data_IF_342170223452
#
_entry.id   IF_342170223452
#
_cell.length_a   1.000
_cell.length_b   1.000
_cell.length_c   1.000
_cell.angle_alpha   90.00
_cell.angle_beta   90.00
_cell.angle_gamma   90.00
#
_symmetry.space_group_name_H-M   'P 1'
#
loop_
_entity.id
_entity.type
_entity.pdbx_description
1 polymer ?
#
# COMPACT_ATOMS: atom_id res chain seq x y z
N UNK A 1 25.50 -4.72 -12.14
CA UNK A 1 26.22 -5.28 -11.30
C UNK A 1 24.89 -5.84 -10.42
N UNK A 2 24.90 -6.97 -9.38
CA UNK A 2 23.83 -6.94 -8.60
C UNK A 2 24.34 -6.35 -6.98
N UNK A 3 23.27 -5.80 -6.73
CA UNK A 3 22.84 -5.15 -5.72
C UNK A 3 21.61 -5.66 -4.35
N UNK A 4 22.16 -5.51 -3.35
CA UNK A 4 21.27 -5.60 -2.41
C UNK A 4 20.15 -4.96 -2.14
N UNK A 5 18.67 -5.83 -2.14
CA UNK A 5 17.59 -5.14 -2.12
C UNK A 5 17.31 -4.36 -0.68
N UNK A 6 16.72 -3.36 -0.53
CA UNK A 6 16.74 -2.67 0.79
C UNK A 6 15.90 -2.55 1.62
N UNK A 7 14.61 -3.57 0.94
CA UNK A 7 13.70 -3.73 1.35
C UNK A 7 13.54 -5.27 2.07
N UNK A 8 13.91 -6.72 1.18
CA UNK A 8 14.38 -7.69 1.41
C UNK A 8 15.54 -8.21 1.96
N UNK A 9 16.68 -7.52 1.20
CA UNK A 9 18.28 -7.96 1.85
C UNK A 9 18.14 -8.90 0.46
N UNK A 10 17.48 -8.66 -0.61
CA UNK A 10 17.66 -9.96 -1.46
C UNK A 10 18.43 -9.39 -2.90
N UNK A 11 19.11 -10.24 -2.88
CA UNK A 11 20.04 -9.98 -4.54
C UNK A 11 18.94 -9.65 -5.54
N UNK A 12 19.44 -8.25 -6.16
CA UNK A 12 18.56 -7.98 -7.17
C UNK A 12 19.31 -7.30 -8.40
N UNK A 13 19.50 -7.49 -9.79
CA UNK A 13 20.13 -6.76 -10.66
C UNK A 13 19.49 -5.62 -10.93
N UNK A 14 18.29 -5.21 -10.69
CA UNK A 14 17.73 -3.72 -10.82
C UNK A 14 18.35 -2.88 -10.20
N UNK A 15 18.67 -1.34 -10.95
CA UNK A 15 19.54 -0.62 -10.79
C UNK A 15 18.47 0.34 -9.68
N UNK A 16 17.45 0.36 -9.42
CA UNK A 16 16.56 1.24 -8.65
C UNK A 16 16.83 0.25 -6.84
N UNK A 17 17.85 -0.65 -7.15
CA UNK A 17 18.27 -1.37 -5.51
C UNK A 17 17.01 -1.86 -4.88
N UNK A 18 16.04 -2.20 -5.69
CA UNK A 18 14.58 -2.88 -5.25
C UNK A 18 14.29 -4.26 -6.42
N UNK A 19 13.95 -5.19 -5.36
CA UNK A 19 13.96 -6.37 -5.82
C UNK A 19 12.55 -6.48 -6.66
N UNK A 20 12.76 -7.29 -7.95
CA UNK A 20 11.27 -7.12 -8.34
C UNK A 20 10.22 -8.12 -7.64
N UNK A 21 10.45 -8.84 -6.87
CA UNK A 21 9.22 -9.39 -5.66
C UNK A 21 8.78 -8.22 -4.59
N UNK A 22 9.53 -7.27 -4.59
CA UNK A 22 9.53 -6.10 -3.59
C UNK A 22 8.11 -5.44 -4.44
N UNK A 23 8.88 -5.18 -5.28
CA UNK A 23 7.58 -4.20 -6.32
C UNK A 23 6.68 -5.00 -6.50
N UNK A 24 6.36 -6.02 -6.92
CA UNK A 24 4.88 -6.95 -7.22
C UNK A 24 4.84 -7.38 -5.46
N UNK A 25 5.17 -7.27 -4.79
CA UNK A 25 4.31 -6.97 -3.53
C UNK A 25 3.90 -5.67 -3.28
N UNK A 26 4.70 -4.67 -3.36
CA UNK A 26 3.68 -3.49 -3.11
C UNK A 26 2.71 -3.22 -4.35
N UNK A 27 3.27 -3.86 -5.38
CA UNK A 27 1.91 -3.84 -6.50
C UNK A 27 0.52 -4.40 -6.16
N UNK A 28 1.17 -5.21 -5.64
CA UNK A 28 -0.05 -6.62 -4.80
C UNK A 28 -1.09 -5.68 -3.60
N UNK A 29 -0.29 -5.33 -2.70
CA UNK A 29 -0.78 -4.46 -1.64
C UNK A 29 -1.26 -3.67 -2.41
N UNK A 30 -1.03 -2.55 -3.04
CA UNK A 30 -1.79 -1.53 -3.25
C UNK A 30 -3.46 -2.23 -4.00
N UNK A 31 -3.06 -3.06 -4.96
CA UNK A 31 -4.30 -3.79 -5.89
C UNK A 31 -5.27 -4.14 -4.68
N UNK A 32 -4.80 -4.88 -3.37
CA UNK A 32 -5.59 -5.56 -2.17
C UNK A 32 -6.30 -4.40 -1.38
N UNK A 33 -5.25 -3.16 -1.01
CA UNK A 33 -6.06 -2.30 -0.70
C UNK A 33 -7.74 -1.42 -1.46
N UNK A 34 -7.33 -1.24 -2.72
CA UNK A 34 -8.33 -0.69 -3.71
C UNK A 34 -9.64 -1.70 -3.96
N UNK A 35 -9.27 -3.07 -4.09
CA UNK A 35 -10.31 -3.96 -3.81
C UNK A 35 -11.27 -3.96 -2.80
N UNK A 36 -10.09 -3.61 -1.37
CA UNK A 36 -11.19 -3.63 -0.44
C UNK A 36 -11.44 -2.11 -0.11
N UNK A 37 -11.27 -1.26 -0.33
CA UNK A 37 -11.93 -0.11 -0.33
C UNK A 37 -13.28 0.06 -1.71
N UNK A 38 -13.28 -1.11 -2.60
CA UNK A 38 -14.16 -0.66 -3.81
C UNK A 38 -15.53 -1.70 -3.00
N UNK A 39 -14.80 -2.50 -2.41
CA UNK A 39 -16.20 -3.53 -1.47
C UNK A 39 -16.32 -2.92 -0.01
N UNK A 40 -15.58 -2.33 0.50
CA UNK A 40 -16.04 -1.81 1.71
C UNK A 40 -15.64 -0.15 1.96
N UNK A 41 -16.41 1.00 1.33
CA UNK A 41 -16.12 1.97 1.04
C UNK A 41 -16.02 2.97 2.23
N UNK A 42 -16.53 2.22 3.15
CA UNK A 42 -16.16 3.32 5.01
C UNK A 42 -14.97 2.67 5.70
N UNK A 43 -14.44 1.67 4.77
CA UNK A 43 -13.21 0.33 5.88
C UNK A 43 -11.80 1.74 6.79
N UNK A 44 -12.20 1.44 8.07
CA UNK A 44 -11.04 1.88 8.86
C UNK A 44 -9.73 1.31 8.18
N UNK A 45 -8.31 2.42 8.38
CA UNK A 45 -7.11 2.03 8.10
C UNK A 45 -6.41 0.71 8.87
N UNK A 46 -7.05 0.14 10.16
CA UNK A 46 -6.91 -0.49 11.01
C UNK A 46 -7.72 -1.73 10.22
N UNK A 47 -8.53 -1.97 9.82
CA UNK A 47 -8.98 -3.01 8.89
C UNK A 47 -8.36 -3.24 7.71
N UNK A 48 -8.40 -2.01 7.14
CA UNK A 48 -7.23 -2.33 5.91
C UNK A 48 -5.58 -3.36 5.98
N UNK A 49 -5.03 -2.61 6.87
CA UNK A 49 -3.54 -2.83 7.77
C UNK A 49 -4.23 -4.36 8.44
N UNK A 50 -5.00 -4.88 8.95
CA UNK A 50 -5.45 -6.37 9.44
C UNK A 50 -5.42 -7.48 8.16
N UNK A 51 -6.02 -6.76 6.95
CA UNK A 51 -6.81 -7.37 5.77
C UNK A 51 -5.13 -7.48 4.48
N UNK A 52 -4.45 -6.21 4.50
CA UNK A 52 -3.68 -5.99 3.59
C UNK A 52 -1.95 -6.11 3.78
N UNK A 53 -2.01 -6.40 5.05
CA UNK A 53 -0.49 -6.60 5.61
C UNK A 53 0.31 -5.02 5.58
N UNK A 54 -0.40 -4.27 4.83
CA UNK A 54 0.33 -3.04 4.84
C UNK A 54 0.21 -1.94 6.22
N UNK A 55 1.25 -1.74 6.33
CA UNK A 55 1.70 -0.67 7.90
C UNK A 55 0.62 0.59 7.53
N UNK A 56 0.11 0.90 8.18
CA UNK A 56 -1.34 1.83 8.38
C UNK A 56 -0.69 3.34 8.23
N UNK A 57 0.39 3.94 8.22
CA UNK A 57 1.29 5.07 8.22
C UNK A 57 1.13 4.82 6.22
N UNK A 58 1.52 3.94 5.48
CA UNK A 58 1.61 3.74 4.48
C UNK A 58 0.03 3.68 3.58
N UNK A 59 -0.81 2.83 4.17
CA UNK A 59 -2.28 2.91 3.98
C UNK A 59 -2.42 4.60 3.95
N UNK A 60 -2.72 5.29 5.31
CA UNK A 60 -3.00 6.48 5.40
C UNK A 60 -2.18 7.72 3.94
N UNK A 61 -1.16 7.30 3.99
CA UNK A 61 -0.33 8.21 2.85
C UNK A 61 -0.89 7.66 1.23
N UNK A 62 -1.69 6.48 0.87
CA UNK A 62 -2.03 5.90 -0.25
C UNK A 62 -3.66 6.59 -0.15
N UNK A 63 -4.23 6.51 0.92
CA UNK A 63 -5.45 6.87 1.21
C UNK A 63 -5.88 8.53 0.60
N UNK A 64 -4.62 8.98 1.29
CA UNK A 64 -4.72 10.56 1.07
C UNK A 64 -4.18 11.18 0.01
N UNK A 65 -3.07 10.15 -0.98
CA UNK A 65 -3.32 10.49 -2.05
C UNK A 65 -3.93 10.58 -3.05
N UNK A 66 -4.98 9.15 -3.00
CA UNK A 66 -6.10 8.67 -3.44
C UNK A 66 -6.96 9.35 -3.31
N UNK A 67 -6.98 10.79 -2.08
CA UNK A 67 -8.22 11.21 -1.86
C UNK A 67 -8.82 12.09 -3.05
N UNK A 68 -8.45 12.15 -4.25
CA UNK A 68 -8.73 12.69 -5.21
C UNK A 68 -9.87 11.75 -6.08
N UNK A 69 -9.71 10.45 -5.98
CA UNK A 69 -10.92 9.17 -6.02
C UNK A 69 -11.79 9.02 -5.35
N UNK A 70 -11.82 9.34 -3.81
CA UNK A 70 -12.20 8.91 -2.53
C UNK A 70 -12.81 10.18 -1.97
N UNK A 71 -13.15 11.12 -2.15
CA UNK A 71 -13.59 12.65 -1.64
C UNK A 71 -15.24 12.16 -1.37
N UNK A 72 -15.67 11.43 -2.24
CA UNK A 72 -17.22 10.87 -1.65
C UNK A 72 -16.98 9.87 -0.63
N UNK A 73 -16.14 9.46 -0.14
CA UNK A 73 -16.18 7.64 0.27
C UNK A 73 -16.38 7.74 1.87
N UNK A 74 -15.07 8.57 2.66
CA UNK A 74 -15.01 8.53 4.56
C UNK A 74 -14.77 9.74 4.76
N UNK A 75 -15.98 10.45 5.57
CA UNK A 75 -15.92 11.26 6.28
C UNK A 75 -14.65 10.69 7.21
N UNK A 76 -14.21 11.96 7.16
CA UNK A 76 -12.66 11.80 7.99
C UNK A 76 -12.95 11.95 9.55
N UNK A 77 -13.48 10.66 10.35
CA UNK A 77 -13.47 10.82 12.23
C UNK A 77 -11.96 11.86 12.25
N UNK A 78 -12.92 13.36 12.97
CA UNK A 78 -11.95 13.83 13.83
C UNK A 78 -11.50 13.66 14.73
N UNK A 79 -10.11 13.68 15.46
CA UNK A 79 -9.80 13.95 16.29
C UNK A 79 -8.55 14.48 16.73
#
# INVERSE_FOLDING_TARGET
MVTNCYICESLTKNPSGLCDECQEENQHKLRKIKDFLWDNPNSTVKKIHKETGVEEKLIRKYIREDKFIISNVIDYDQQ
#
